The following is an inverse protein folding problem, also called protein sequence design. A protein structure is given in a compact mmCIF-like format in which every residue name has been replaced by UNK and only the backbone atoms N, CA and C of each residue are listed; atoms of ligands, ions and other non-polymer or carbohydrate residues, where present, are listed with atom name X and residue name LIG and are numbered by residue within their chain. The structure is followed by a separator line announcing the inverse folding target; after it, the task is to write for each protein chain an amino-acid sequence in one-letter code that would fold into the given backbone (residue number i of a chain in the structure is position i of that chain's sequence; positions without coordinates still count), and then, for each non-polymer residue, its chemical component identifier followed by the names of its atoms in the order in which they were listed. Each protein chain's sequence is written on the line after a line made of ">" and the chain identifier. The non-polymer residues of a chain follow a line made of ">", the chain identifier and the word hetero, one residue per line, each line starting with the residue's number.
data_IF_838337688562
#
_entry.id   IF_838337688562
#
_cell.length_a   1.000
_cell.length_b   1.000
_cell.length_c   1.000
_cell.angle_alpha   90.00
_cell.angle_beta   90.00
_cell.angle_gamma   90.00
#
_symmetry.space_group_name_H-M   'P 1'
#
loop_
_entity.id
_entity.type
_entity.pdbx_description
1 polymer ?
#
# COMPACT_ATOMS: atom_id res chain seq x y z
N UNK A 1 0.05 -20.87 10.59
CA UNK A 1 1.51 -20.75 10.53
C UNK A 1 1.79 -19.94 12.44
N UNK A 2 2.69 -20.14 13.12
CA UNK A 2 2.36 -19.27 14.51
C UNK A 2 3.46 -17.56 13.68
N UNK A 3 2.61 -16.73 14.33
CA UNK A 3 3.21 -15.32 14.09
C UNK A 3 4.40 -15.27 14.57
N UNK A 4 5.27 -15.01 14.35
CA UNK A 4 6.83 -14.62 14.61
C UNK A 4 6.83 -12.78 14.54
N UNK A 5 7.35 -12.34 16.03
CA UNK A 5 7.85 -10.89 15.48
C UNK A 5 9.33 -11.31 15.13
N UNK A 6 9.66 -10.19 14.26
CA UNK A 6 10.99 -10.24 13.48
C UNK A 6 11.99 -9.25 14.33
N UNK A 7 11.51 -8.89 15.80
CA UNK A 7 12.10 -8.31 16.50
C UNK A 7 11.96 -9.06 17.90
N UNK A 8 13.07 -8.98 18.78
CA UNK A 8 13.06 -9.65 20.23
C UNK A 8 12.74 -8.83 21.20
N UNK A 9 12.09 -9.01 22.38
CA UNK A 9 11.82 -7.85 23.89
C UNK A 9 13.17 -7.24 24.40
N UNK A 10 15.11 -7.80 24.20
CA UNK A 10 15.76 -7.23 24.43
C UNK A 10 15.72 -5.94 23.12
N UNK A 11 15.56 -6.30 21.94
CA UNK A 11 15.89 -5.16 20.97
C UNK A 11 14.81 -4.20 21.30
N UNK A 12 13.63 -4.66 21.38
CA UNK A 12 12.80 -3.40 21.82
C UNK A 12 13.32 -2.81 23.20
N UNK A 13 13.30 -3.13 23.76
CA UNK A 13 14.01 -2.43 25.35
C UNK A 13 14.96 -1.48 24.38
N UNK A 14 15.85 -2.29 24.32
CA UNK A 14 16.81 -1.23 23.43
C UNK A 14 16.10 0.14 23.01
N UNK A 15 15.30 -0.16 21.71
CA UNK A 15 14.76 0.55 21.13
C UNK A 15 14.14 1.55 21.77
N UNK A 16 12.88 1.60 22.82
CA UNK A 16 11.94 2.00 23.56
C UNK A 16 13.18 2.85 24.73
N UNK A 17 14.45 2.57 24.78
CA UNK A 17 14.95 3.27 25.68
C UNK A 17 15.33 4.71 24.93
N UNK A 18 15.47 5.11 23.77
CA UNK A 18 15.49 5.92 22.66
C UNK A 18 14.37 6.62 22.62
N UNK A 19 13.56 5.88 21.77
CA UNK A 19 12.21 5.98 20.98
C UNK A 19 10.91 5.86 22.34
N UNK A 20 10.25 6.81 22.76
CA UNK A 20 9.03 6.38 23.54
C UNK A 20 7.84 5.76 22.02
N UNK A 21 6.94 4.44 23.14
CA UNK A 21 6.21 4.04 22.70
C UNK A 21 4.93 5.12 22.48
N UNK A 22 4.10 4.89 21.88
CA UNK A 22 4.03 4.08 20.36
C UNK A 22 4.81 4.31 19.05
N UNK A 23 5.25 3.27 18.31
CA UNK A 23 6.02 3.72 17.00
C UNK A 23 5.93 2.57 16.52
N UNK A 24 5.76 2.85 14.98
CA UNK A 24 5.71 1.74 13.87
C UNK A 24 7.46 1.32 13.88
N UNK A 25 7.41 0.25 13.52
CA UNK A 25 8.96 -0.40 13.58
C UNK A 25 8.94 -1.17 12.32
N UNK A 26 9.78 -1.31 10.85
CA UNK A 26 10.34 -2.09 10.03
C UNK A 26 11.60 -2.29 9.99
N UNK A 27 11.03 -3.62 9.26
CA UNK A 27 12.20 -4.76 9.28
C UNK A 27 12.92 -4.39 7.51
N UNK A 28 14.54 -3.67 7.85
CA UNK A 28 14.51 -3.79 6.73
C UNK A 28 15.02 -5.03 5.79
N UNK A 29 15.22 -6.01 6.47
CA UNK A 29 15.91 -7.42 5.99
C UNK A 29 14.79 -8.15 5.42
N UNK A 30 13.88 -7.88 5.95
CA UNK A 30 12.41 -8.55 4.96
C UNK A 30 12.00 -7.79 4.43
N UNK A 31 11.66 -6.18 4.21
CA UNK A 31 11.64 -5.73 2.84
C UNK A 31 12.44 -5.81 2.08
N UNK A 32 13.89 -5.85 2.10
CA UNK A 32 15.27 -6.31 0.65
C UNK A 32 15.10 -8.02 0.72
N UNK A 33 14.78 -8.82 1.14
CA UNK A 33 14.54 -10.29 1.23
C UNK A 33 13.57 -10.26 0.24
N UNK A 34 12.07 -9.68 0.24
CA UNK A 34 10.81 -9.43 -0.10
C UNK A 34 10.83 -8.88 -1.97
N UNK A 35 11.81 -7.65 -1.84
CA UNK A 35 11.79 -7.21 -2.76
C UNK A 35 12.56 -7.65 -4.42
N UNK A 36 13.57 -8.31 -3.37
CA UNK A 36 14.48 -9.29 -4.31
C UNK A 36 13.82 -10.75 -4.79
N UNK A 37 12.72 -11.17 -3.82
CA UNK A 37 11.79 -12.10 -4.46
C UNK A 37 10.88 -11.96 -5.50
N UNK A 38 10.24 -11.00 -5.52
CA UNK A 38 9.68 -10.20 -6.65
C UNK A 38 10.25 -9.69 -7.87
N UNK A 39 11.34 -9.49 -7.53
CA UNK A 39 11.96 -9.19 -9.03
C UNK A 39 12.57 -10.70 -9.81
N UNK A 40 12.78 -11.65 -9.05
CA UNK A 40 13.06 -12.84 -9.17
C UNK A 40 12.21 -13.92 -9.90
N UNK A 41 10.90 -13.17 -9.57
CA UNK A 41 9.66 -14.03 -9.48
C UNK A 41 9.42 -13.76 -10.90
N UNK A 42 9.67 -12.20 -11.84
CA UNK A 42 9.29 -12.40 -12.76
C UNK A 42 10.30 -11.63 -13.76
N UNK A 43 11.42 -12.18 -13.69
CA UNK A 43 12.83 -11.94 -14.28
C UNK A 43 12.98 -12.39 -15.25
N UNK A 44 11.81 -13.58 -15.96
CA UNK A 44 11.54 -13.94 -17.25
C UNK A 44 10.82 -13.28 -18.10
N UNK A 45 10.39 -11.62 -18.08
CA UNK A 45 9.77 -10.57 -18.55
C UNK A 45 10.85 -9.63 -18.27
N UNK A 46 11.38 -9.58 -19.32
CA UNK A 46 12.84 -8.00 -19.76
C UNK A 46 11.89 -7.14 -19.14
N UNK A 47 10.73 -6.84 -19.32
CA UNK A 47 10.32 -5.44 -18.95
C UNK A 47 9.71 -5.22 -18.03
N UNK A 48 9.86 -6.17 -16.69
CA UNK A 48 9.01 -5.95 -16.01
C UNK A 48 9.68 -5.08 -14.47
N UNK A 49 8.73 -4.32 -14.38
CA UNK A 49 8.87 -3.20 -13.49
C UNK A 49 7.65 -3.21 -12.30
N UNK A 50 7.81 -3.36 -11.02
CA UNK A 50 7.17 -2.81 -9.90
C UNK A 50 7.13 -1.95 -9.21
N UNK A 51 6.21 -1.16 -9.37
CA UNK A 51 6.00 0.17 -9.14
C UNK A 51 5.35 0.12 -7.74
N UNK A 52 5.84 0.46 -6.57
CA UNK A 52 5.56 0.60 -5.54
C UNK A 52 4.56 1.77 -5.23
N UNK A 53 3.29 0.94 -4.70
CA UNK A 53 2.13 1.62 -4.29
C UNK A 53 2.77 2.68 -3.04
N UNK A 54 2.89 3.94 -3.31
CA UNK A 54 3.48 4.65 -2.06
C UNK A 54 2.20 4.79 -1.17
N UNK A 55 0.43 4.78 -1.42
CA UNK A 55 -0.11 5.37 -0.56
C UNK A 55 -0.19 4.02 0.62
N UNK A 56 0.57 3.16 0.61
CA UNK A 56 0.43 1.81 1.30
C UNK A 56 1.82 2.33 2.54
N UNK A 57 2.86 3.01 2.31
CA UNK A 57 3.55 3.29 2.66
C UNK A 57 4.54 4.52 2.60
N UNK A 58 3.97 5.96 2.77
CA UNK A 58 4.57 6.67 2.34
C UNK A 58 6.12 7.68 2.94
N UNK A 59 7.23 6.85 2.45
CA UNK A 59 7.83 7.30 3.50
C UNK A 59 9.57 6.88 2.62
N UNK A 60 10.44 8.36 2.62
CA UNK A 60 11.15 8.04 1.67
C UNK A 60 11.93 6.97 2.12
N UNK A 61 12.50 6.85 2.96
CA UNK A 61 13.85 6.02 3.44
C UNK A 61 13.41 4.40 2.63
N UNK A 62 12.10 4.16 3.04
CA UNK A 62 11.58 2.86 2.92
C UNK A 62 11.36 2.77 0.98
N UNK A 63 11.01 3.77 0.53
CA UNK A 63 10.63 4.09 -0.57
C UNK A 63 12.15 3.66 -1.57
N UNK A 64 13.42 4.29 -0.93
CA UNK A 64 14.66 4.26 -1.30
C UNK A 64 15.55 3.01 -1.45
N UNK A 65 14.90 2.15 0.06
CA UNK A 65 15.36 0.66 -0.58
C UNK A 65 14.66 -0.40 -1.25
N UNK A 66 13.23 0.24 -1.81
CA UNK A 66 12.89 -0.57 -2.83
C UNK A 66 13.23 -0.35 -4.21
N UNK A 67 13.73 1.50 -4.27
CA UNK A 67 14.45 1.74 -5.38
C UNK A 67 16.09 1.08 -6.36
N UNK A 68 16.55 0.14 -4.96
CA UNK A 68 18.10 -0.49 -5.22
C UNK A 68 17.56 -1.78 -5.58
N UNK A 69 16.15 -2.02 -5.66
CA UNK A 69 15.96 -3.44 -6.68
C UNK A 69 14.87 -3.29 -7.81
N UNK A 70 15.21 -2.04 -8.04
CA UNK A 70 14.24 -1.38 -9.19
C UNK A 70 12.95 -0.97 -9.28
N UNK A 71 12.57 -1.20 -8.55
CA UNK A 71 10.85 -0.39 -8.35
C UNK A 71 11.06 1.57 -8.70
N UNK A 72 9.79 1.25 -9.09
CA UNK A 72 9.25 3.13 -9.34
C UNK A 72 8.26 3.00 -8.31
N UNK A 73 7.69 3.50 -8.88
CA UNK A 73 6.80 4.34 -7.48
C UNK A 73 5.52 4.56 -8.34
N UNK A 74 4.16 4.02 -7.42
CA UNK A 74 2.52 4.25 -8.24
C UNK A 74 1.78 5.58 -7.19
N UNK A 75 1.85 6.46 -7.81
CA UNK A 75 1.60 7.79 -6.96
C UNK A 75 -0.10 8.03 -7.47
N UNK A 76 -0.83 8.65 -6.21
CA UNK A 76 -1.97 8.72 -6.42
C UNK A 76 -2.51 10.31 -6.30
N UNK A 77 -1.54 11.31 -5.59
CA UNK A 77 -1.65 12.57 -5.87
C UNK A 77 -0.52 13.50 -5.75
N UNK A 78 -0.39 14.32 -5.71
CA UNK A 78 0.77 16.05 -6.05
C UNK A 78 1.63 15.50 -4.95
N UNK A 79 1.63 15.30 -3.23
CA UNK A 79 2.65 14.54 -2.48
C UNK A 79 3.15 13.53 -2.71
N UNK A 80 2.35 12.54 -3.21
CA UNK A 80 3.50 11.45 -3.75
C UNK A 80 4.00 11.69 -4.75
N UNK A 81 3.75 12.55 -5.57
CA UNK A 81 4.60 12.82 -7.02
C UNK A 81 5.61 13.45 -6.19
N UNK A 82 5.42 14.45 -5.91
CA UNK A 82 6.69 15.45 -4.82
C UNK A 82 7.66 14.27 -4.36
N UNK A 83 6.99 13.20 -3.70
CA UNK A 83 7.92 12.69 -2.57
C UNK A 83 8.50 11.51 -3.72
N UNK A 84 8.34 11.20 -4.72
CA UNK A 84 8.90 10.28 -5.44
C UNK A 84 10.07 11.15 -6.58
N UNK A 85 10.04 12.68 -6.80
CA UNK A 85 10.69 12.84 -7.38
C UNK A 85 12.37 13.50 -6.28
N UNK A 86 11.67 13.75 -5.26
CA UNK A 86 12.28 14.16 -4.31
C UNK A 86 13.73 13.35 -4.24
N UNK A 87 13.17 11.88 -3.99
CA UNK A 87 13.96 10.28 -3.91
C UNK A 87 14.89 9.66 -5.76
N UNK A 88 14.62 11.01 -6.18
CA UNK A 88 15.40 10.48 -7.34
C UNK A 88 14.75 9.96 -8.78
N UNK A 89 13.47 9.73 -8.34
CA UNK A 89 12.67 8.68 -9.91
C UNK A 89 12.99 9.55 -10.82
N UNK A 90 13.48 8.65 -12.07
CA UNK A 90 12.82 9.52 -13.45
C UNK A 90 12.39 8.80 -14.10
N UNK A 91 12.35 9.59 -15.35
CA UNK A 91 11.27 9.19 -16.48
C UNK A 91 11.34 7.64 -16.79
N UNK A 92 9.96 7.40 -16.75
CA UNK A 92 9.49 6.28 -16.79
C UNK A 92 9.54 5.80 -15.08
N UNK A 93 10.27 6.26 -14.18
CA UNK A 93 9.89 5.35 -12.74
C UNK A 93 8.84 5.82 -12.23
N UNK A 94 7.85 6.66 -12.61
CA UNK A 94 6.33 6.55 -11.98
C UNK A 94 4.98 6.42 -12.62
N UNK A 95 4.48 5.46 -12.21
CA UNK A 95 2.89 5.62 -12.73
C UNK A 95 2.54 6.60 -12.50
N UNK A 96 1.54 7.25 -12.50
CA UNK A 96 0.41 8.26 -11.90
C UNK A 96 -1.14 7.68 -12.42
N UNK A 97 -1.51 6.79 -11.54
CA UNK A 97 -3.11 6.49 -11.32
C UNK A 97 -4.17 7.09 -10.07
N UNK A 98 -4.56 8.00 -10.49
CA UNK A 98 -5.42 9.14 -9.40
C UNK A 98 -6.57 8.65 -10.63
N UNK A 99 -7.89 9.07 -9.36
CA UNK A 99 -8.83 8.91 -10.12
C UNK A 99 -9.85 10.02 -10.13
N UNK A 100 -10.35 10.99 -9.56
CA UNK A 100 -10.82 12.21 -9.77
C UNK A 100 -10.19 13.17 -9.31
N UNK A 101 -9.03 13.21 -10.66
CA UNK A 101 -7.41 13.74 -10.79
C UNK A 101 -7.66 15.31 -11.05
N UNK A 102 -7.27 16.20 -9.92
CA UNK A 102 -6.92 17.92 -10.37
C UNK A 102 -6.20 17.73 -11.78
N UNK A 103 -6.49 18.75 -12.31
CA UNK A 103 -5.47 19.38 -13.72
C UNK A 103 -4.13 19.93 -13.36
N UNK A 104 -3.92 20.05 -11.88
CA UNK A 104 -2.27 20.11 -12.25
C UNK A 104 -1.48 18.92 -11.39
N UNK A 105 -2.38 18.05 -11.13
CA UNK A 105 -1.59 16.91 -10.81
C UNK A 105 -1.45 16.01 -11.88
N UNK A 106 -1.96 16.26 -13.22
CA UNK A 106 -1.90 15.79 -14.74
C UNK A 106 -0.36 16.39 -15.58
N UNK A 107 -0.30 17.40 -15.15
CA UNK A 107 0.47 18.88 -15.71
C UNK A 107 2.01 18.33 -14.75
N UNK A 108 1.86 18.23 -13.60
CA UNK A 108 3.29 17.93 -12.48
C UNK A 108 3.63 16.58 -13.11
N UNK A 109 2.85 15.14 -13.41
CA UNK A 109 3.14 14.50 -13.27
C UNK A 109 3.71 14.38 -14.76
N UNK A 110 3.17 14.77 -15.76
CA UNK A 110 3.64 14.90 -17.07
C UNK A 110 5.62 15.88 -17.29
N UNK A 111 5.35 16.41 -15.88
CA UNK A 111 7.03 17.19 -16.37
C UNK A 111 7.71 16.94 -15.60
N UNK A 112 7.75 15.90 -14.16
CA UNK A 112 8.41 15.05 -14.07
C UNK A 112 8.35 13.64 -14.78
N UNK A 113 7.96 13.44 -15.68
CA UNK A 113 8.13 12.23 -16.60
C UNK A 113 7.63 10.72 -15.98
N UNK A 114 6.59 11.52 -15.32
CA UNK A 114 5.29 10.31 -14.77
C UNK A 114 4.75 9.65 -16.09
N UNK A 115 4.60 8.06 -16.19
CA UNK A 115 3.50 7.39 -16.98
C UNK A 115 1.61 7.65 -16.57
N UNK A 116 1.48 8.38 -17.38
CA UNK A 116 -0.15 8.58 -17.23
C UNK A 116 -0.78 7.67 -17.04
N UNK A 117 -2.15 7.19 -16.35
CA UNK A 117 -3.12 6.24 -16.53
C UNK A 117 -4.09 6.76 -16.01
N UNK A 118 -5.08 6.68 -17.20
CA UNK A 118 -6.24 7.31 -17.30
C UNK A 118 -7.56 6.30 -16.97
N UNK A 119 -8.14 6.89 -15.84
CA UNK A 119 -9.26 6.33 -14.69
C UNK A 119 -10.54 6.56 -15.49
N UNK A 120 -10.87 6.93 -16.50
CA UNK A 120 -11.78 7.49 -17.35
C UNK A 120 -11.78 8.19 -18.75
N UNK A 121 -12.45 7.85 -19.67
CA UNK A 121 -12.56 8.37 -20.95
C UNK A 121 -12.24 10.00 -20.67
N UNK A 122 -12.93 10.47 -19.75
CA UNK A 122 -12.86 12.14 -19.90
C UNK A 122 -11.84 12.63 -19.54
N UNK A 123 -10.85 11.49 -18.94
CA UNK A 123 -9.84 11.98 -18.47
C UNK A 123 -9.20 12.67 -19.84
N UNK A 124 -9.38 12.39 -21.05
CA UNK A 124 -8.74 12.50 -22.28
C UNK A 124 -8.34 13.91 -22.40
N UNK A 125 -9.06 14.86 -22.09
CA UNK A 125 -9.99 16.16 -22.39
C UNK A 125 -9.12 16.83 -21.38
N UNK A 126 -9.34 15.94 -19.98
CA UNK A 126 -8.20 16.77 -18.91
C UNK A 126 -6.91 17.06 -18.90
N UNK A 127 -6.40 16.04 -19.28
CA UNK A 127 -4.87 15.74 -20.15
C UNK A 127 -4.54 17.29 -20.74
N UNK A 128 -5.10 16.59 -22.34
CA UNK A 128 -5.39 17.85 -23.07
C UNK A 128 -4.74 19.31 -22.86
N UNK A 129 -6.10 19.36 -22.03
CA UNK A 129 -5.85 21.13 -21.20
C UNK A 129 -5.21 21.08 -20.44
N UNK A 130 -4.48 20.45 -19.41
CA UNK A 130 -3.71 20.35 -18.24
C UNK A 130 -2.43 20.41 -19.04
N UNK A 131 -2.09 19.68 -19.83
CA UNK A 131 -0.72 19.69 -20.70
C UNK A 131 0.10 20.28 -21.73
N UNK A 132 -1.45 20.30 -22.82
CA UNK A 132 -1.17 21.34 -23.53
C UNK A 132 -1.29 19.98 -25.11
N UNK A 133 -1.10 18.37 -24.79
CA UNK A 133 -0.80 17.61 -25.69
C UNK A 133 -0.86 16.05 -24.79
N UNK A 134 -1.58 15.10 -25.78
CA UNK A 134 -1.28 14.13 -25.70
C UNK A 134 0.27 13.33 -25.21
N UNK A 135 0.36 12.86 -24.38
CA UNK A 135 2.13 11.78 -24.13
C UNK A 135 2.11 10.73 -25.05
N UNK A 136 2.99 10.43 -25.48
CA UNK A 136 3.60 9.29 -26.22
C UNK A 136 3.23 8.35 -25.63
N UNK A 137 3.42 7.81 -24.24
CA UNK A 137 3.30 7.36 -23.24
C UNK A 137 2.12 7.57 -22.22
N UNK A 138 0.92 6.63 -22.62
CA UNK A 138 -0.06 6.90 -22.12
C UNK A 138 -0.70 5.65 -21.34
N UNK A 139 -1.46 5.58 -20.58
CA UNK A 139 -2.09 3.98 -19.99
C UNK A 139 -3.55 4.48 -20.07
N UNK A 140 -4.56 3.55 -19.88
CA UNK A 140 -6.01 3.30 -19.53
C UNK A 140 -6.28 2.46 -18.50
N UNK A 141 -6.97 2.73 -17.38
CA UNK A 141 -7.46 1.58 -16.63
C UNK A 141 -8.92 0.44 -16.97
N UNK A 142 -8.82 -0.14 -16.93
CA UNK A 142 -9.48 -1.54 -17.34
C UNK A 142 -10.91 -1.59 -16.36
N UNK A 143 -12.01 -1.48 -16.63
CA UNK A 143 -12.95 -2.31 -15.68
C UNK A 143 -14.18 -2.72 -16.76
N UNK A 144 -13.77 -4.41 -16.33
CA UNK A 144 -14.59 -5.13 -17.09
C UNK A 144 -16.21 -5.27 -16.66
N UNK A 145 -16.52 -4.46 -15.43
CA UNK A 145 -18.05 -4.86 -14.36
C UNK A 145 -18.13 -6.43 -14.53
N UNK A 146 -19.49 -6.19 -13.87
CA UNK A 146 -19.54 -7.48 -12.95
C UNK A 146 -19.44 -7.75 -12.36
N UNK A 147 -19.05 -9.30 -11.93
CA UNK A 147 -19.15 -10.30 -10.67
C UNK A 147 -17.31 -10.77 -10.60
N UNK A 148 -16.33 -10.45 -9.86
CA UNK A 148 -14.73 -11.25 -9.66
C UNK A 148 -15.12 -11.96 -8.75
N UNK A 149 -15.03 -13.60 -8.86
CA UNK A 149 -15.34 -14.55 -7.72
C UNK A 149 -14.29 -14.30 -6.67
N UNK A 150 -13.47 -13.86 -6.68
CA UNK A 150 -12.39 -13.93 -5.86
C UNK A 150 -12.33 -12.30 -5.09
N UNK A 151 -13.59 -11.84 -5.56
CA UNK A 151 -13.48 -10.35 -4.20
C UNK A 151 -13.72 -10.62 -2.59
N UNK A 152 -13.39 -9.74 -1.69
CA UNK A 152 -13.41 -9.80 -0.36
C UNK A 152 -13.97 -8.17 0.13
N UNK A 153 -14.42 -8.26 1.63
CA UNK A 153 -15.31 -7.34 1.62
C UNK A 153 -14.59 -5.72 1.95
N UNK A 154 -13.56 -5.99 1.56
CA UNK A 154 -12.36 -4.45 1.30
C UNK A 154 -12.90 -3.85 0.15
N UNK A 155 -12.90 -4.55 -0.89
CA UNK A 155 -13.72 -3.82 -2.45
C UNK A 155 -14.98 -4.52 -2.93
N UNK A 156 -15.55 -3.23 -3.84
CA UNK A 156 -16.77 -3.78 -4.38
C UNK A 156 -16.45 -4.45 -5.23
N UNK A 157 -17.44 -5.10 -6.28
CA UNK A 157 -17.67 -5.80 -7.25
C UNK A 157 -16.74 -5.07 -8.74
N UNK A 158 -16.34 -5.18 -9.62
CA UNK A 158 -15.87 -3.99 -10.78
C UNK A 158 -16.86 -3.42 -11.02
N UNK A 159 -18.65 -3.98 -11.01
CA UNK A 159 -19.89 -3.68 -11.70
C UNK A 159 -19.95 -1.82 -10.55
N UNK A 160 -19.57 -2.54 -9.30
CA UNK A 160 -20.16 -1.68 -8.43
C UNK A 160 -18.76 -0.94 -8.06
N UNK A 161 -17.54 -0.72 -8.53
CA UNK A 161 -16.43 0.10 -7.95
C UNK A 161 -16.14 1.17 -9.21
N UNK A 162 -15.60 2.69 -8.26
CA UNK A 162 -15.80 3.14 -8.81
C UNK A 162 -14.45 3.81 -10.05
N UNK A 163 -13.78 2.33 -10.17
CA UNK A 163 -12.48 2.55 -11.07
C UNK A 163 -13.22 2.42 -12.70
N UNK A 164 -12.29 2.95 -13.35
CA UNK A 164 -11.86 2.41 -15.09
C UNK A 164 -12.68 2.29 -15.64
N UNK A 165 -12.71 2.15 -16.89
CA UNK A 165 -13.26 2.55 -18.43
C UNK A 165 -13.95 1.20 -18.83
N UNK A 166 -15.38 1.30 -19.22
CA UNK A 166 -15.89 -0.29 -19.22
C UNK A 166 -15.46 -0.28 -21.09
N UNK A 167 -15.70 -1.73 -21.17
CA UNK A 167 -14.92 -2.64 -22.31
C UNK A 167 -15.35 -1.25 -23.72
N UNK A 168 -15.99 -0.73 -23.79
CA UNK A 168 -17.01 0.34 -25.10
C UNK A 168 -15.52 1.14 -24.94
N UNK A 169 -16.04 2.14 -23.82
CA UNK A 169 -15.16 3.31 -23.42
C UNK A 169 -13.66 2.69 -23.45
N UNK A 170 -12.71 1.65 -23.00
CA UNK A 170 -11.42 1.34 -23.35
C UNK A 170 -11.47 2.18 -25.02
N UNK A 171 -11.75 0.91 -25.67
CA UNK A 171 -12.04 0.61 -27.44
C UNK A 171 -12.15 2.41 -27.68
N UNK A 172 -12.53 2.95 -27.73
CA UNK A 172 -13.41 4.56 -27.72
C UNK A 172 -11.77 5.23 -27.30
N UNK A 173 -11.30 5.26 -25.95
CA UNK A 173 -10.22 6.08 -25.80
C UNK A 173 -8.99 5.78 -26.30
N UNK A 174 -8.54 4.24 -26.50
CA UNK A 174 -6.99 4.04 -27.33
C UNK A 174 -7.64 4.48 -28.79
N UNK A 175 -8.79 4.75 -29.79
CA UNK A 175 -8.75 5.03 -30.94
C UNK A 175 -8.36 6.81 -31.04
N UNK A 176 -9.11 7.76 -29.69
CA UNK A 176 -9.23 8.98 -29.37
C UNK A 176 -7.63 9.38 -29.26
N UNK A 177 -7.13 8.60 -28.37
CA UNK A 177 -5.52 8.87 -27.65
C UNK A 177 -4.78 8.41 -29.46
N UNK A 178 -4.72 7.21 -30.16
CA UNK A 178 -3.95 7.84 -31.12
C UNK A 178 -4.04 8.41 -31.94
N UNK A 179 -4.74 9.19 -32.65
CA UNK A 179 -5.78 10.24 -33.47
C UNK A 179 -4.72 11.24 -32.67
N UNK A 180 -4.72 11.92 -31.41
CA UNK A 180 -4.02 12.72 -30.94
C UNK A 180 -2.40 12.66 -30.47
N UNK A 181 -2.33 11.62 -31.00
CA UNK A 181 -0.73 11.39 -31.21
C UNK A 181 -0.07 10.51 -29.94
N UNK A 182 -0.56 9.41 -29.08
CA UNK A 182 -0.26 8.63 -28.87
C UNK A 182 0.54 7.29 -29.37
N UNK A 183 1.77 7.30 -28.99
CA UNK A 183 2.65 6.10 -29.82
C UNK A 183 2.38 4.88 -29.11
N UNK A 184 2.41 4.55 -27.50
CA UNK A 184 2.76 3.37 -26.94
C UNK A 184 1.88 2.99 -26.08
N UNK A 185 1.27 2.03 -25.44
CA UNK A 185 -0.03 2.69 -24.87
C UNK A 185 -0.32 0.83 -23.51
N UNK A 186 -0.39 1.88 -22.57
CA UNK A 186 -0.73 0.79 -21.49
C UNK A 186 -2.14 0.19 -21.20
N UNK A 187 -2.40 -1.02 -20.41
CA UNK A 187 -3.27 -1.16 -19.91
C UNK A 187 -3.73 -1.44 -18.57
N UNK A 188 -4.16 -1.12 -17.76
CA UNK A 188 -4.04 -1.26 -16.12
C UNK A 188 -5.59 -2.13 -15.84
N UNK A 189 -5.31 -2.55 -14.47
CA UNK A 189 -6.22 -3.45 -14.04
C UNK A 189 -6.05 -2.91 -12.43
N UNK A 190 -7.51 -2.83 -11.92
CA UNK A 190 -7.27 -2.99 -10.41
C UNK A 190 -8.43 -3.48 -10.18
N UNK A 191 -8.89 -4.42 -9.43
CA UNK A 191 -10.20 -5.65 -9.25
C UNK A 191 -10.24 -5.90 -8.10
N UNK A 192 -8.95 -6.07 -6.93
CA UNK A 192 -9.10 -6.77 -5.89
C UNK A 192 -8.45 -5.89 -4.98
N UNK A 193 -8.46 -6.12 -3.61
CA UNK A 193 -7.45 -5.70 -2.46
C UNK A 193 -7.30 -7.01 -1.25
N UNK A 194 -5.84 -7.10 -0.98
CA UNK A 194 -5.67 -8.17 -0.41
C UNK A 194 -6.14 -9.87 -0.60
N UNK A 195 -6.17 -10.29 -1.57
CA UNK A 195 -6.50 -11.51 -2.09
C UNK A 195 -5.16 -12.36 -1.53
N UNK A 196 -5.46 -13.46 -0.72
CA UNK A 196 -4.74 -14.83 -0.49
C UNK A 196 -5.17 -15.86 -0.92
N UNK A 197 -4.69 -15.72 -2.64
CA UNK A 197 -4.49 -17.17 -3.10
C UNK A 197 -3.41 -16.87 -4.43
N UNK A 198 -2.76 -17.80 -4.67
CA UNK A 198 -2.03 -17.64 -6.02
C UNK A 198 -2.32 -17.96 -6.90
N UNK A 199 -3.74 -17.90 -7.47
CA UNK A 199 -4.42 -17.86 -8.30
C UNK A 199 -4.88 -16.67 -9.37
N UNK A 200 -5.42 -15.91 -7.99
CA UNK A 200 -5.89 -14.41 -8.49
C UNK A 200 -4.92 -13.88 -9.65
N UNK A 201 -3.98 -13.47 -9.61
CA UNK A 201 -2.90 -12.31 -10.63
C UNK A 201 -2.53 -13.84 -11.83
N UNK A 202 -2.22 -14.88 -11.62
CA UNK A 202 -2.63 -15.44 -13.35
C UNK A 202 -3.82 -15.34 -14.21
N UNK A 203 -5.25 -15.44 -12.99
CA UNK A 203 -6.39 -15.24 -13.39
C UNK A 203 -6.86 -13.84 -13.78
N UNK A 204 -6.51 -12.72 -13.17
CA UNK A 204 -6.51 -11.60 -13.65
C UNK A 204 -5.24 -11.27 -15.11
N UNK A 205 -4.67 -12.10 -15.13
CA UNK A 205 -3.56 -11.70 -16.28
C UNK A 205 -4.09 -12.15 -17.18
N UNK A 206 -4.67 -13.49 -17.44
CA UNK A 206 -5.53 -13.99 -18.68
C UNK A 206 -6.42 -12.70 -19.10
N UNK A 207 -7.22 -12.36 -18.08
CA UNK A 207 -8.16 -11.39 -18.61
C UNK A 207 -7.42 -10.23 -19.34
N UNK A 208 -6.62 -9.50 -18.98
CA UNK A 208 -5.85 -8.21 -19.17
C UNK A 208 -5.10 -8.77 -20.76
N UNK A 209 -4.76 -9.73 -20.66
CA UNK A 209 -3.29 -9.82 -22.10
C UNK A 209 -4.90 -10.65 -23.13
N UNK A 210 -5.62 -11.07 -23.20
CA UNK A 210 -6.96 -11.07 -23.80
C UNK A 210 -7.12 -10.14 -23.98
N UNK A 211 -7.39 -8.77 -23.40
CA UNK A 211 -7.92 -7.48 -23.74
C UNK A 211 -7.10 -7.04 -24.58
N UNK A 212 -6.04 -7.07 -24.27
CA UNK A 212 -4.87 -6.17 -24.68
C UNK A 212 -4.62 -6.39 -26.18
N UNK A 213 -4.75 -8.17 -26.56
CA UNK A 213 -4.75 -8.73 -27.76
C UNK A 213 -5.74 -8.05 -28.96
N UNK A 214 -6.88 -7.89 -27.80
CA UNK A 214 -8.45 -7.40 -28.92
C UNK A 214 -8.18 -5.47 -29.00
N UNK A 215 -7.38 -5.36 -27.97
CA UNK A 215 -7.57 -3.75 -28.22
C UNK A 215 -6.10 -3.28 -29.44
N UNK A 216 -5.32 -4.04 -29.56
CA UNK A 216 -4.20 -4.10 -30.17
C UNK A 216 -4.71 -4.40 -31.65
N UNK A 217 -5.49 -5.39 -31.90
CA UNK A 217 -5.80 -6.31 -33.30
C UNK A 217 -6.68 -4.88 -33.93
N UNK A 218 -7.77 -4.23 -33.08
CA UNK A 218 -8.68 -3.69 -33.41
C UNK A 218 -8.49 -2.10 -33.52
N UNK A 219 -7.80 -1.27 -32.79
CA UNK A 219 -7.14 -0.35 -32.88
C UNK A 219 -6.21 0.18 -33.39
N UNK A 220 -5.07 -0.72 -33.60
CA UNK A 220 -4.09 -0.44 -33.93
C UNK A 220 -2.98 -0.03 -33.53
N UNK A 221 -4.07 0.45 -32.28
CA UNK A 221 -2.74 1.35 -30.86
C UNK A 221 -1.29 -0.50 -30.41
N UNK A 222 0.18 0.26 -30.26
CA UNK A 222 0.64 -0.40 -30.02
C UNK A 222 0.81 -0.31 -28.23
N UNK A 223 0.12 -1.72 -28.03
CA UNK A 223 0.18 -2.18 -26.28
C UNK A 223 2.21 -2.36 -26.05
N UNK A 224 2.35 -1.32 -25.22
CA UNK A 224 4.25 -1.45 -24.85
C UNK A 224 3.98 -2.22 -23.40
N UNK A 225 3.10 -1.87 -22.36
CA UNK A 225 3.01 -2.95 -21.20
C UNK A 225 1.56 -3.19 -20.59
N UNK A 226 1.26 -3.98 -19.70
CA UNK A 226 0.24 -4.17 -19.48
C UNK A 226 0.69 -4.23 -17.83
N UNK A 227 -0.55 -3.64 -16.93
CA UNK A 227 -0.30 -3.31 -15.56
C UNK A 227 -0.93 -4.04 -15.00
N UNK A 228 -0.56 -4.97 -14.32
CA UNK A 228 -1.47 -5.83 -12.92
C UNK A 228 -1.99 -5.63 -12.29
N UNK A 229 -1.39 -4.08 -11.78
CA UNK A 229 -1.86 -3.39 -10.63
C UNK A 229 -1.54 -3.79 -9.25
N UNK A 230 -2.26 -3.85 -7.85
CA UNK A 230 -2.05 -4.99 -6.71
C UNK A 230 -2.71 -5.65 -6.39
N UNK A 231 -3.49 -6.10 -5.28
CA UNK A 231 -4.24 -6.85 -5.24
C UNK A 231 -3.68 -8.02 -4.15
N UNK A 232 -2.15 -8.50 -4.74
CA UNK A 232 -1.83 -9.51 -3.57
C UNK A 232 -1.54 -9.01 -2.24
N UNK A 233 -2.33 -10.18 -1.84
CA UNK A 233 -2.93 -10.18 -0.03
C UNK A 233 -1.33 -10.84 0.47
N UNK A 234 -1.96 -10.59 1.84
CA UNK A 234 -0.56 -11.35 2.87
C UNK A 234 -1.63 -12.12 4.17
N UNK A 235 -0.89 -13.15 4.67
CA UNK A 235 -2.03 -13.98 5.48
C UNK A 235 -1.52 -12.75 6.88
N UNK A 236 -2.99 -11.99 6.90
CA UNK A 236 -2.85 -11.38 8.52
C UNK A 236 -3.53 -12.32 9.52
N UNK A 237 -3.71 -13.77 9.52
CA UNK A 237 -4.59 -14.24 10.43
C UNK A 237 -3.47 -15.76 10.68
N UNK A 238 -3.18 -16.62 11.72
CA UNK A 238 -2.04 -17.67 11.81
C UNK A 238 -2.36 -18.69 10.89
N UNK A 239 -3.94 -18.59 10.80
CA UNK A 239 -4.47 -19.87 10.02
C UNK A 239 -4.60 -20.03 8.30
N UNK A 240 -4.25 -18.87 8.09
CA UNK A 240 -4.11 -18.30 6.38
C UNK A 240 -2.91 -18.84 6.12
N UNK A 241 -2.72 -19.36 4.73
CA UNK A 241 -1.25 -19.69 4.18
C UNK A 241 -1.33 -18.37 3.25
N UNK A 242 0.29 -18.21 3.62
CA UNK A 242 0.75 -16.66 2.42
C UNK A 242 0.51 -17.07 1.40
N UNK A 243 0.69 -16.07 0.29
CA UNK A 243 1.04 -16.63 -0.95
C UNK A 243 2.34 -16.48 -1.64
N UNK A 244 2.72 -17.32 -1.98
CA UNK A 244 3.99 -17.57 -2.99
C UNK A 244 4.35 -16.32 -4.46
N UNK A 245 5.02 -15.49 -4.10
CA UNK A 245 4.94 -14.90 -5.43
C UNK A 245 5.95 -15.44 -6.41
N UNK A 246 6.44 -16.88 -6.01
CA UNK A 246 7.35 -17.43 -7.38
C UNK A 246 6.30 -17.91 -7.92
N UNK A 247 5.22 -18.99 -7.09
CA UNK A 247 4.19 -19.43 -7.91
C UNK A 247 3.37 -18.34 -8.73
N UNK A 248 3.24 -17.36 -8.40
CA UNK A 248 2.31 -16.32 -9.02
C UNK A 248 3.33 -15.98 -9.76
N UNK A 249 4.61 -15.74 -10.03
CA UNK A 249 5.36 -15.04 -11.24
C UNK A 249 5.38 -16.53 -12.40
N UNK A 250 5.55 -17.63 -11.72
CA UNK A 250 5.22 -18.35 -12.84
C UNK A 250 3.46 -18.85 -13.73
N UNK A 251 2.97 -18.93 -12.72
CA UNK A 251 1.23 -18.63 -13.18
C UNK A 251 1.34 -17.74 -14.30
N UNK A 252 2.05 -16.17 -14.36
CA UNK A 252 1.52 -15.34 -15.21
C UNK A 252 2.15 -15.11 -16.36
N UNK A 253 3.26 -15.79 -15.99
CA UNK A 253 4.32 -16.57 -17.12
C UNK A 253 3.42 -17.27 -18.16
N UNK A 254 3.21 -18.42 -17.87
CA UNK A 254 2.04 -19.56 -18.48
C UNK A 254 1.41 -19.01 -19.27
N UNK A 255 0.43 -18.15 -18.38
CA UNK A 255 -0.43 -17.16 -19.49
C UNK A 255 0.28 -16.28 -20.33
N UNK A 256 1.39 -15.51 -20.32
CA UNK A 256 1.98 -15.01 -20.81
C UNK A 256 2.55 -15.39 -22.66
N UNK A 257 3.12 -16.68 -22.10
CA UNK A 257 3.16 -17.46 -23.19
C UNK A 257 2.12 -18.17 -23.73
N UNK A 258 0.87 -18.35 -23.30
CA UNK A 258 -0.21 -19.13 -23.87
C UNK A 258 -0.89 -17.95 -24.70
N UNK A 259 -1.35 -16.54 -24.31
CA UNK A 259 -1.62 -15.34 -24.81
C UNK A 259 -1.19 -14.31 -25.74
N UNK A 260 -0.15 -14.00 -25.21
CA UNK A 260 0.97 -12.89 -25.81
C UNK A 260 1.61 -13.52 -26.50
N UNK A 261 2.54 -14.39 -26.33
CA UNK A 261 3.48 -14.96 -27.59
C UNK A 261 2.83 -15.42 -29.08
N UNK A 262 1.63 -16.32 -28.89
CA UNK A 262 1.46 -16.43 -30.31
C UNK A 262 0.79 -15.44 -30.95
N UNK A 263 0.04 -14.10 -30.14
CA UNK A 263 -0.23 -13.08 -30.65
C UNK A 263 0.95 -11.81 -31.40
N UNK A 264 2.01 -12.37 -30.99
CA UNK A 264 3.24 -11.51 -31.64
C UNK A 264 3.54 -10.62 -30.86
N UNK A 265 2.96 -10.33 -29.05
CA UNK A 265 3.07 -10.03 -28.07
C UNK A 265 3.76 -9.88 -27.24
N UNK A 266 4.75 -10.87 -27.85
CA UNK A 266 6.03 -11.53 -26.76
C UNK A 266 7.05 -10.18 -26.24
N UNK A 267 6.92 -9.46 -26.55
CA UNK A 267 8.09 -8.55 -25.73
C UNK A 267 6.90 -7.34 -25.32
N UNK A 268 5.74 -7.84 -24.83
CA UNK A 268 4.86 -6.58 -24.25
C UNK A 268 5.65 -6.62 -22.70
N UNK A 269 5.73 -5.71 -21.72
CA UNK A 269 6.38 -5.37 -20.64
C UNK A 269 5.08 -5.63 -19.41
N UNK A 270 5.57 -6.35 -18.09
CA UNK A 270 4.50 -6.15 -17.19
C UNK A 270 4.71 -5.01 -15.99
N UNK A 271 3.88 -4.61 -15.58
CA UNK A 271 4.36 -3.88 -14.51
C UNK A 271 3.36 -4.22 -13.42
N UNK A 272 3.37 -4.24 -12.26
CA UNK A 272 2.69 -4.52 -11.06
C UNK A 272 2.63 -3.30 -9.97
N UNK A 273 1.86 -2.91 -9.17
CA UNK A 273 1.72 -2.12 -8.33
C UNK A 273 1.42 -2.76 -6.53
N UNK A 274 2.31 -3.21 -6.29
CA UNK A 274 2.51 -4.23 -5.13
C UNK A 274 2.50 -3.20 -3.54
N UNK A 275 1.80 -2.96 -3.15
CA UNK A 275 1.75 -2.35 -1.77
C UNK A 275 1.59 -2.84 -0.47
N UNK A 276 0.98 -3.77 -0.49
CA UNK A 276 0.68 -4.64 1.16
C UNK A 276 1.71 -5.46 0.95
N UNK A 277 1.57 -6.10 -0.39
CA UNK A 277 2.55 -7.34 -0.09
C UNK A 277 3.70 -6.97 0.09
N UNK A 278 4.46 -5.83 -0.47
CA UNK A 278 5.82 -5.15 -0.09
C UNK A 278 6.10 -4.89 1.03
N UNK A 279 5.31 -4.28 1.69
CA UNK A 279 5.73 -3.95 2.95
C UNK A 279 4.92 -4.48 4.06
N UNK A 280 3.70 -4.53 4.14
CA UNK A 280 2.97 -5.28 4.95
C UNK A 280 3.60 -6.31 6.30
N UNK A 281 3.97 -7.17 5.90
CA UNK A 281 4.33 -8.42 6.80
C UNK A 281 5.94 -7.78 7.09
N UNK A 282 6.41 -7.05 7.08
CA UNK A 282 7.89 -5.77 7.33
C UNK A 282 7.91 -4.89 8.12
N UNK A 283 6.59 -4.61 8.67
CA UNK A 283 6.31 -3.45 9.54
C UNK A 283 5.39 -4.03 10.82
N UNK A 284 5.59 -3.63 11.97
CA UNK A 284 4.73 -3.59 13.35
C UNK A 284 4.22 -2.51 13.86
N UNK A 285 3.38 -2.25 14.86
CA UNK A 285 3.00 -1.20 15.15
C UNK A 285 3.42 -2.02 16.69
N UNK A 286 4.38 -1.28 17.52
CA UNK A 286 4.85 -1.57 18.87
C UNK A 286 3.82 -0.79 20.07
N UNK A 287 3.40 -0.70 20.68
CA UNK A 287 2.83 -0.16 22.19
C UNK A 287 2.90 -1.05 23.37
N UNK A 288 3.02 0.02 24.08
CA UNK A 288 2.89 -0.48 25.76
C UNK A 288 1.28 -0.34 26.28
N UNK A 289 1.17 -1.35 27.39
CA UNK A 289 0.25 -1.35 28.05
C UNK A 289 0.21 -0.69 29.07
N UNK A 290 -1.08 0.26 29.28
CA UNK A 290 -1.04 1.14 30.35
C UNK A 290 -2.17 1.53 31.16
N UNK A 291 -3.30 0.95 31.06
CA UNK A 291 -5.01 0.73 31.78
C UNK A 291 -5.27 -0.88 31.66
N UNK A 292 -5.56 -1.57 32.47
CA UNK A 292 -6.50 -2.42 32.50
C UNK A 292 -7.85 -1.78 32.97
N UNK A 293 -9.15 -2.59 32.19
CA UNK A 293 -10.26 -2.28 32.59
C UNK A 293 -11.39 -3.53 33.15
N UNK A 294 -12.06 -4.03 34.19
CA UNK A 294 -12.75 -4.54 35.13
C UNK A 294 -14.54 -4.06 34.62
N UNK A 295 -15.00 -4.60 33.87
CA UNK A 295 -16.26 -4.45 33.48
C UNK A 295 -17.41 -5.43 33.02
N UNK A 296 -17.99 -5.36 32.23
CA UNK A 296 -18.93 -6.00 31.41
C UNK A 296 -17.70 -7.41 30.76
N UNK A 297 -16.63 -6.69 30.29
CA UNK A 297 -15.67 -7.31 29.20
C UNK A 297 -13.93 -6.93 29.91
N UNK A 298 -13.28 -7.78 29.87
CA UNK A 298 -11.75 -7.46 30.30
C UNK A 298 -10.82 -6.94 29.06
N UNK A 299 -10.76 -5.39 29.72
CA UNK A 299 -9.83 -4.54 28.59
C UNK A 299 -8.29 -4.53 29.22
N UNK A 300 -7.48 -4.19 28.19
CA UNK A 300 -6.27 -3.85 28.45
C UNK A 300 -6.41 -2.62 27.38
N UNK A 301 -6.19 -1.65 27.67
CA UNK A 301 -5.76 -0.29 26.89
C UNK A 301 -4.02 0.13 27.28
N UNK A 302 -3.90 0.58 25.53
CA UNK A 302 -2.63 0.59 25.32
C UNK A 302 -2.44 2.15 24.84
N UNK A 303 -1.09 2.46 24.75
CA UNK A 303 -0.72 4.01 24.21
C UNK A 303 -0.59 3.96 22.88
N UNK A 304 -0.95 3.54 22.06
CA UNK A 304 -1.68 3.46 20.74
C UNK A 304 -3.29 3.67 20.67
N UNK A 305 -3.41 4.20 19.74
CA UNK A 305 -4.71 4.22 19.42
C UNK A 305 -5.01 4.24 17.81
N UNK A 306 -6.12 4.37 17.34
CA UNK A 306 -6.60 3.97 16.11
C UNK A 306 -6.25 5.19 15.16
N UNK A 307 -5.29 6.56 15.74
CA UNK A 307 -4.93 7.35 14.97
C UNK A 307 -3.67 6.65 14.54
N UNK A 308 -2.86 5.60 15.09
CA UNK A 308 -1.70 4.73 14.53
C UNK A 308 -2.05 3.68 13.61
N UNK A 309 -3.15 3.10 14.06
CA UNK A 309 -3.82 1.56 13.12
C UNK A 309 -4.85 2.07 13.20
N UNK A 310 -5.59 2.76 12.33
CA UNK A 310 -7.24 2.43 12.35
C UNK A 310 -8.04 1.46 11.82
N UNK A 311 -7.46 0.50 10.85
CA UNK A 311 -7.48 -0.54 9.92
C UNK A 311 -8.89 -1.53 10.68
N UNK A 312 -8.28 -1.84 12.31
CA UNK A 312 -9.47 -2.74 12.98
C UNK A 312 -10.57 -1.89 13.03
N UNK A 313 -10.68 -0.72 13.90
CA UNK A 313 -11.44 0.11 13.93
C UNK A 313 -12.47 0.18 12.91
N UNK A 314 -12.21 0.76 11.11
CA UNK A 314 -13.08 0.93 10.39
C UNK A 314 -13.66 -0.11 9.45
N UNK A 315 -13.00 -1.37 9.26
CA UNK A 315 -12.74 -2.57 8.56
C UNK A 315 -12.70 -3.69 9.43
N UNK A 316 -12.21 -3.82 10.59
CA UNK A 316 -12.84 -5.13 11.67
C UNK A 316 -11.78 -5.85 10.97
N UNK A 317 -10.23 -5.41 10.97
CA UNK A 317 -9.48 -6.00 9.74
C UNK A 317 -8.83 -6.39 11.42
N UNK A 318 -8.15 -7.80 10.93
CA UNK A 318 -7.60 -8.41 11.98
C UNK A 318 -5.97 -8.24 12.05
N UNK A 319 -5.58 -7.95 12.94
CA UNK A 319 -4.37 -8.09 13.37
C UNK A 319 -3.85 -8.99 14.39
N UNK A 320 -2.52 -9.11 13.82
CA UNK A 320 -1.40 -10.97 15.31
C UNK A 320 -1.24 -9.71 16.50
N UNK A 321 -1.67 -9.93 17.26
CA UNK A 321 -1.20 -9.22 18.37
C UNK A 321 -0.11 -10.64 19.26
N UNK A 322 1.23 -10.16 19.72
CA UNK A 322 2.22 -10.68 20.75
C UNK A 322 2.48 -9.85 21.65
N UNK A 323 2.56 -10.23 23.13
CA UNK A 323 2.44 -9.67 24.49
C UNK A 323 4.25 -10.27 24.50
N UNK A 324 4.67 -9.10 24.40
CA UNK A 324 6.87 -9.48 24.21
C UNK A 324 7.15 -10.10 25.65
N UNK A 325 7.60 -11.52 25.36
CA UNK A 325 8.38 -11.97 26.85
C UNK A 325 7.51 -12.77 27.14
N UNK A 326 6.19 -13.48 26.63
CA UNK A 326 5.52 -14.15 26.63
C UNK A 326 5.06 -15.21 25.82
N UNK A 327 5.46 -15.31 24.46
CA UNK A 327 5.15 -15.44 23.70
C UNK A 327 4.77 -17.20 23.38
N UNK A 328 5.71 -17.86 24.84
CA UNK A 328 5.54 -19.36 24.91
C UNK A 328 4.09 -19.73 26.09
N UNK A 329 3.43 -18.58 26.78
CA UNK A 329 2.57 -18.67 27.88
C UNK A 329 1.68 -18.84 26.82
N UNK A 330 0.17 -19.61 28.18
CA UNK A 330 -0.72 -20.06 27.58
C UNK A 330 -1.67 -18.72 27.40
N UNK A 331 -2.61 -18.61 26.36
CA UNK A 331 -3.64 -17.59 26.02
C UNK A 331 -4.68 -18.00 25.98
N UNK A 332 -5.18 -17.91 27.26
CA UNK A 332 -6.37 -17.94 28.27
C UNK A 332 -6.86 -17.03 28.77
N UNK A 333 -6.50 -15.49 28.68
CA UNK A 333 -6.86 -15.07 29.04
C UNK A 333 -7.79 -13.71 27.83
N UNK A 334 -9.22 -13.66 28.03
CA UNK A 334 -9.52 -12.80 27.01
C UNK A 334 -10.08 -11.20 27.01
N UNK A 335 -9.65 -11.09 26.15
CA UNK A 335 -9.16 -9.29 26.23
C UNK A 335 -9.77 -8.46 25.28
N UNK A 336 -10.36 -7.39 24.91
CA UNK A 336 -10.34 -6.16 24.03
C UNK A 336 -9.26 -5.50 24.12
N UNK A 337 -8.37 -5.36 23.57
CA UNK A 337 -6.96 -4.23 23.18
C UNK A 337 -7.67 -2.82 23.03
N UNK A 338 -7.78 -1.87 23.38
CA UNK A 338 -8.48 -0.55 22.98
C UNK A 338 -7.20 0.57 23.02
N UNK A 339 -7.72 1.98 22.36
CA UNK A 339 -6.63 2.77 22.17
C UNK A 339 -7.52 3.62 23.29
N UNK A 340 -7.23 5.49 23.27
CA UNK A 340 -7.51 6.24 24.22
C UNK A 340 -8.85 7.42 23.51
N UNK A 341 -9.02 6.98 22.12
CA UNK A 341 -10.10 7.72 21.62
C UNK A 341 -11.49 7.73 22.30
N UNK A 342 -12.09 8.79 22.08
CA UNK A 342 -13.74 8.96 22.22
C UNK A 342 -14.74 8.42 21.25
N UNK A 343 -14.15 6.94 20.59
CA UNK A 343 -14.65 6.34 19.52
C UNK A 343 -14.95 4.77 20.33
N UNK A 344 -15.93 4.46 20.28
CA UNK A 344 -16.21 2.97 20.95
C UNK A 344 -14.85 1.80 19.85
N UNK A 345 -15.48 1.93 18.84
CA UNK A 345 -14.46 0.67 18.07
C UNK A 345 -12.77 1.16 18.17
N UNK A 346 -12.33 2.41 18.48
CA UNK A 346 -11.36 2.32 18.79
C UNK A 346 -10.42 1.02 19.67
N UNK A 347 -10.35 -0.10 19.17
CA UNK A 347 -9.98 -1.60 19.33
C UNK A 347 -9.03 -2.00 18.55
N UNK A 348 -7.74 -2.11 18.86
CA UNK A 348 -7.15 -3.35 18.16
C UNK A 348 -7.37 -4.60 18.36
N UNK A 349 -8.43 -4.99 19.24
CA UNK A 349 -8.42 -6.45 19.02
C UNK A 349 -9.89 -6.56 19.45
N UNK A 350 -10.64 -7.84 19.21
CA UNK A 350 -12.54 -7.79 20.37
C UNK A 350 -12.13 -9.14 20.48
N UNK A 351 -12.44 -9.38 21.56
CA UNK A 351 -12.50 -10.91 22.67
C UNK A 351 -11.41 -11.78 22.36
N UNK A 352 -10.30 -10.89 22.16
CA UNK A 352 -8.65 -12.04 21.72
C UNK A 352 -8.29 -12.57 22.79
N UNK A 353 -8.23 -14.05 22.51
CA UNK A 353 -7.25 -14.45 23.44
C UNK A 353 -5.79 -14.28 23.37
N UNK A 354 -5.22 -13.73 24.38
CA UNK A 354 -3.97 -13.40 24.87
C UNK A 354 -3.56 -14.21 26.21
N UNK A 355 -1.39 -14.05 26.20
CA UNK A 355 -0.92 -14.37 27.45
C UNK A 355 -1.55 -13.24 28.83
N UNK A 356 -1.65 -13.88 29.43
CA UNK A 356 -1.96 -12.40 31.03
C UNK A 356 -1.43 -11.52 30.60
N UNK A 357 -1.67 -10.35 30.51
CA UNK A 357 -0.91 -9.01 30.05
C UNK A 357 -0.92 -8.11 31.38
N UNK A 358 0.25 -7.69 31.85
CA UNK A 358 0.55 -6.91 32.94
C UNK A 358 0.69 -5.55 32.28
N UNK A 359 0.96 -4.84 33.35
CA UNK A 359 0.85 -3.24 33.10
C UNK A 359 2.29 -2.94 32.99
N UNK A 360 2.75 -2.17 31.81
CA UNK A 360 4.46 -2.08 31.40
C UNK A 360 4.49 -3.18 30.27
N UNK A 361 3.98 -3.94 30.31
CA UNK A 361 4.34 -5.19 28.60
C UNK A 361 4.08 -4.08 27.26
N UNK A 362 5.19 -4.56 26.92
CA UNK A 362 5.60 -4.34 25.63
C UNK A 362 4.18 -5.38 24.67
N UNK A 363 3.76 -4.63 23.42
CA UNK A 363 2.76 -5.35 22.88
C UNK A 363 3.19 -5.00 20.98
N UNK A 364 3.26 -5.93 20.56
CA UNK A 364 3.28 -5.57 19.06
C UNK A 364 2.14 -6.39 18.40
N UNK A 365 1.65 -5.12 17.44
CA UNK A 365 0.65 -5.69 16.57
C UNK A 365 1.23 -5.46 15.38
N UNK A 366 1.10 -7.16 15.04
CA UNK A 366 1.77 -7.51 13.47
C UNK A 366 1.15 -6.99 11.90
N UNK A 367 1.95 -7.16 11.36
CA UNK A 367 2.14 -6.65 9.56
C UNK A 367 0.85 -5.37 9.60
N UNK A 368 1.64 -4.32 10.30
CA UNK A 368 1.19 -2.68 9.96
C UNK A 368 2.38 -2.21 8.88
N UNK A 369 3.01 -3.06 8.40
CA UNK A 369 3.88 -1.96 7.70
C UNK A 369 3.58 -1.53 6.26
N UNK A 370 2.15 -1.74 5.67
CA UNK A 370 1.44 -0.99 4.76
C UNK A 370 -0.15 -0.81 5.42
N UNK A 371 -0.84 0.25 4.96
CA UNK A 371 -1.99 0.94 5.54
C UNK A 371 -2.33 1.37 7.13
N UNK A 372 -0.95 1.25 7.72
CA UNK A 372 -0.91 1.19 9.55
C UNK A 372 -0.70 2.71 8.95
N UNK A 373 0.71 3.46 9.41
CA UNK A 373 0.71 4.82 9.44
C UNK A 373 0.43 5.45 8.46
N UNK A 374 0.11 5.18 7.02
CA UNK A 374 -0.37 5.75 5.81
C UNK A 374 -1.95 6.60 6.02
N UNK A 375 -2.66 5.75 6.79
CA UNK A 375 -4.00 5.90 7.08
C UNK A 375 -4.56 6.47 8.26
N UNK A 376 -3.47 6.75 9.14
CA UNK A 376 -3.98 7.81 10.13
C UNK A 376 -4.18 9.31 9.80
N UNK A 377 -5.04 9.41 11.06
CA UNK A 377 -5.52 10.56 11.00
C UNK A 377 -5.36 11.46 13.00
N UNK A 378 -6.00 12.76 12.98
CA UNK A 378 -5.97 13.54 14.05
C UNK A 378 -7.14 13.29 15.31
N UNK A 379 -8.29 12.21 15.00
CA UNK A 379 -9.14 12.46 15.96
C UNK A 379 -8.83 12.86 17.35
N UNK A 380 -9.19 13.09 18.21
CA UNK A 380 -9.72 13.86 19.57
C UNK A 380 -8.18 14.70 19.93
N UNK A 381 -7.38 15.31 19.06
CA UNK A 381 -5.99 16.08 18.97
C UNK A 381 -5.00 14.69 19.05
N UNK A 382 -5.04 13.78 18.63
CA UNK A 382 -4.04 13.10 18.78
C UNK A 382 -3.37 12.87 18.17
N UNK A 383 -2.04 12.87 18.37
CA UNK A 383 -0.86 12.96 17.51
C UNK A 383 -0.24 11.77 16.51
N UNK A 384 0.30 11.42 15.52
CA UNK A 384 0.75 10.45 14.73
C UNK A 384 2.08 10.15 15.52
N UNK A 385 2.39 8.65 15.43
CA UNK A 385 3.57 8.33 16.16
C UNK A 385 4.72 8.32 15.33
N UNK A 386 6.07 8.10 16.11
CA UNK A 386 7.29 8.03 15.00
C UNK A 386 7.29 6.38 14.06
N UNK A 387 8.01 6.56 12.91
CA UNK A 387 8.29 5.34 12.14
C UNK A 387 9.92 4.97 12.34
N UNK A 388 10.42 4.10 12.88
CA UNK A 388 12.00 3.25 12.87
C UNK A 388 11.62 2.24 11.71
N UNK A 389 13.03 2.41 11.42
CA UNK A 389 13.90 1.40 10.64
C UNK A 389 14.81 0.24 11.43
N UNK A 390 14.15 -0.61 11.54
CA UNK A 390 15.50 -1.65 12.13
C UNK A 390 16.45 -2.07 10.87
N UNK A 391 17.61 -2.09 10.87
CA UNK A 391 18.65 -1.98 10.00
C UNK A 391 18.97 -3.88 10.16
N UNK A 392 19.39 -4.52 9.10
CA UNK A 392 20.12 -6.35 9.30
C UNK A 392 20.92 -6.11 10.24
N UNK A 393 22.20 -5.28 10.09
CA UNK A 393 23.16 -5.39 11.21
C UNK A 393 22.43 -5.01 12.99
N UNK A 394 20.90 -5.08 13.18
CA UNK A 394 20.61 -5.06 14.16
C UNK A 394 20.70 -3.28 14.84
N UNK A 395 21.50 -2.35 14.39
CA UNK A 395 20.95 -1.42 14.53
C UNK A 395 19.82 -0.53 13.94
N UNK A 396 19.31 0.71 14.82
CA UNK A 396 17.89 1.12 14.42
C UNK A 396 18.59 2.99 14.06
N UNK A 397 17.37 3.37 13.62
CA UNK A 397 17.14 4.69 13.37
C UNK A 397 15.70 5.24 13.24
N UNK A 398 15.62 6.47 13.47
CA UNK A 398 13.87 7.43 13.21
C UNK A 398 14.00 7.73 12.07
N UNK A 399 13.20 6.95 11.29
CA UNK A 399 13.22 7.50 9.59
C UNK A 399 11.38 8.69 9.05
N UNK A 400 11.29 8.24 10.36
CA UNK A 400 10.12 9.86 10.56
C UNK A 400 9.98 10.04 12.46
N UNK A 401 10.35 11.38 12.17
CA UNK A 401 9.70 11.94 13.66
C UNK A 401 7.94 11.61 14.69
N UNK A 402 7.95 11.71 15.34
CA UNK A 402 6.15 11.46 15.75
C UNK A 402 5.85 13.17 15.84
N UNK A 403 4.53 13.23 15.46
CA UNK A 403 3.84 14.44 15.84
C UNK A 403 3.84 15.43 16.70
N UNK A 404 4.23 16.34 16.74
CA UNK A 404 4.30 17.37 18.30
C UNK A 404 3.10 18.40 17.66
N UNK A 405 2.21 18.63 19.02
CA UNK A 405 1.14 20.00 19.13
C UNK A 405 1.83 21.07 17.91
N UNK A 406 2.63 21.43 17.93
CA UNK A 406 3.42 22.45 16.76
C UNK A 406 2.78 22.04 15.38
N UNK A 407 3.20 20.59 14.70
CA UNK A 407 2.51 19.67 13.83
C UNK A 407 0.92 19.93 13.42
N UNK A 408 0.45 19.83 14.64
CA UNK A 408 -1.10 19.79 14.88
C UNK A 408 -1.55 21.35 14.55
N UNK A 409 -1.09 22.22 15.06
CA UNK A 409 -1.45 23.69 15.20
C UNK A 409 -0.55 24.33 14.05
N UNK A 410 0.02 23.38 12.90
CA UNK A 410 0.60 24.47 11.77
C UNK A 410 0.06 25.11 11.00
N UNK A 411 -1.24 24.22 10.96
CA UNK A 411 -2.33 25.45 10.33
C UNK A 411 -3.23 26.70 10.09
N UNK A 412 -2.47 27.11 11.65
CA UNK A 412 -3.05 28.39 12.37
C UNK A 412 -2.08 29.24 12.20
N UNK A 413 -0.83 29.08 11.71
CA UNK A 413 0.56 29.81 11.80
C UNK A 413 -0.11 31.58 11.40
N UNK A 414 -1.04 31.45 10.20
CA UNK A 414 -1.73 32.42 9.99
C UNK A 414 -2.87 33.86 10.84
N UNK A 415 -3.26 32.84 11.95
CA UNK A 415 -4.36 33.18 12.66
C UNK A 415 -3.70 34.05 14.29
N UNK A 416 -3.74 35.50 14.86
CA UNK A 416 -3.47 35.55 15.90
C UNK A 416 -3.48 35.01 17.40
N UNK A 417 -4.28 33.68 17.12
CA UNK A 417 -4.24 32.78 18.21
C UNK A 417 -3.06 31.80 18.03
N UNK A 418 -2.02 31.65 17.14
CA UNK A 418 -1.17 30.68 17.24
C UNK A 418 -0.28 30.77 17.71
N UNK A 419 0.03 31.71 18.26
CA UNK A 419 0.85 32.05 19.43
C UNK A 419 1.02 31.66 20.64
N UNK A 420 -0.37 31.85 21.04
CA UNK A 420 -1.31 31.34 22.01
C UNK A 420 -0.99 29.60 22.47
N UNK A 421 -1.34 29.10 21.36
CA UNK A 421 -1.63 27.72 20.73
C UNK A 421 -0.21 27.15 21.49
N UNK A 422 1.08 28.11 21.21
CA UNK A 422 2.09 27.78 21.48
C UNK A 422 2.88 27.80 22.92
N UNK A 423 1.82 28.89 23.79
CA UNK A 423 2.33 29.16 24.74
C UNK A 423 3.11 27.98 25.93
N UNK A 424 2.12 26.85 25.98
CA UNK A 424 2.70 25.70 26.72
C UNK A 424 3.66 25.02 26.30
N UNK A 425 4.44 25.27 25.46
CA UNK A 425 5.18 24.27 24.41
C UNK A 425 6.63 24.77 25.05
N UNK A 426 7.28 25.92 25.82
CA UNK A 426 8.43 26.62 26.05
C UNK A 426 8.55 25.68 27.39
#
# INVERSE_FOLDING_TARGET
>A
MKKVPFVTLDKLQEITAQFPTPFHLYDEKGIRENAKAVKEAFAWNKGFKEFFAVKATPNPFLIQILQEYGCGCDCSSMTELMMSKAIGCKEGDIMFSSNDTPEEEFKYANEIGGIINLDDITHIESVERAVGYIPKVISCRYNKGGVFKISNDIMDNPGDAKYGMTTEQIFEAFKILKEKGAEEFGIHAFLASNTVTNEYYPMLAKEMFEMAVKLQKETGAHVKFINLSGGVGIAYKPDQTPNDIREIGEGVRKVYEEVLVPAGMGDVAIYTEMGRFMMGPYGCLVTKAIHEKHTHKEYIGVDACAVNLMRPAMYGAYHHITVMGKEDQPCDHMYDVTGSLCENNDKFAFDRYLPKVDMGDLLVIHDTGAHGFAMGYNYNGKLKSSEILLHEDGSFEMIRRAETPKDYFATFDCFPIYEKLLEDME
#
